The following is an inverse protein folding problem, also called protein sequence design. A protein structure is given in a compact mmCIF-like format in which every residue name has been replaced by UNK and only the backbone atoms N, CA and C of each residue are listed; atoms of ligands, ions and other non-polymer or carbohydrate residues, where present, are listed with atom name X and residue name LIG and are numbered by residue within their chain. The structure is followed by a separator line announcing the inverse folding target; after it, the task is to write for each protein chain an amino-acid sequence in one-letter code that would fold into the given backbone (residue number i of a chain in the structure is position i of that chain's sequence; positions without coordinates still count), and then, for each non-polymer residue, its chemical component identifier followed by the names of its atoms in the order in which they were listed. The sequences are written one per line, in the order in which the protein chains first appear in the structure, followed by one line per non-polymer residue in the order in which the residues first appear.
data_IF_037025184842
#
_entry.id   IF_037025184842
#
_cell.length_a   1.000
_cell.length_b   1.000
_cell.length_c   1.000
_cell.angle_alpha   90.00
_cell.angle_beta   90.00
_cell.angle_gamma   90.00
#
_symmetry.space_group_name_H-M   'P 1'
#
loop_
_entity.id
_entity.type
_entity.pdbx_description
1 polymer ?
#
# COMPACT_ATOMS: atom_id res chain seq x y z
N UNK A 1 -62.08 -7.13 -20.92
CA UNK A 1 -62.15 -5.64 -20.47
C UNK A 1 -60.96 -5.54 -19.28
N UNK A 2 -60.53 -4.36 -19.03
CA UNK A 2 -59.75 -4.15 -18.15
C UNK A 2 -58.26 -4.56 -18.06
N UNK A 3 -57.38 -3.87 -17.54
CA UNK A 3 -55.98 -4.27 -17.19
C UNK A 3 -55.72 -3.66 -15.84
N UNK A 4 -54.56 -4.20 -15.32
CA UNK A 4 -53.78 -3.87 -14.39
C UNK A 4 -52.91 -5.06 -13.96
N UNK A 5 -51.25 -4.85 -14.38
CA UNK A 5 -50.25 -3.91 -14.16
C UNK A 5 -50.16 -3.57 -12.53
N UNK A 6 -48.60 -3.60 -12.42
CA UNK A 6 -47.63 -2.89 -11.31
C UNK A 6 -47.18 -3.86 -10.63
N UNK A 7 -46.15 -4.31 -9.97
CA UNK A 7 -45.08 -3.30 -9.85
C UNK A 7 -43.56 -4.08 -9.54
N UNK A 8 -42.26 -3.46 -10.17
CA UNK A 8 -41.18 -3.98 -10.01
C UNK A 8 -40.60 -3.71 -8.07
N UNK A 9 -40.09 -4.40 -7.86
CA UNK A 9 -39.08 -4.39 -6.50
C UNK A 9 -37.85 -4.85 -6.34
N UNK A 10 -37.13 -4.75 -8.16
CA UNK A 10 -35.26 -4.84 -7.99
C UNK A 10 -34.99 -3.55 -8.45
N UNK A 11 -34.62 -2.50 -7.11
CA UNK A 11 -33.93 -1.24 -7.56
C UNK A 11 -33.08 -1.52 -5.82
N UNK A 12 -33.05 -2.46 -5.08
CA UNK A 12 -32.44 -2.56 -3.98
C UNK A 12 -30.25 -3.16 -4.50
N UNK A 13 -29.56 -2.16 -5.19
CA UNK A 13 -28.06 -2.88 -5.41
C UNK A 13 -27.71 -1.48 -6.76
N UNK A 14 -28.25 -0.58 -6.77
CA UNK A 14 -27.47 0.19 -8.12
C UNK A 14 -26.48 1.21 -7.73
N UNK A 15 -26.26 1.52 -6.48
CA UNK A 15 -25.02 2.15 -5.72
C UNK A 15 -23.79 1.29 -4.78
N UNK A 16 -23.03 0.96 -5.82
CA UNK A 16 -21.56 0.66 -5.44
C UNK A 16 -21.11 1.87 -5.58
N UNK A 17 -20.16 1.93 -4.33
CA UNK A 17 -19.79 3.12 -3.50
C UNK A 17 -18.58 3.01 -4.97
N UNK A 18 -18.37 4.11 -5.93
CA UNK A 18 -16.91 4.33 -6.73
C UNK A 18 -16.31 4.53 -5.94
N UNK A 19 -15.07 3.42 -6.08
CA UNK A 19 -13.76 4.00 -5.49
C UNK A 19 -13.32 5.97 -6.37
N UNK A 20 -12.93 6.41 -5.43
CA UNK A 20 -12.57 7.48 -5.27
C UNK A 20 -11.34 8.18 -5.41
N UNK A 21 -10.86 8.40 -6.62
CA UNK A 21 -9.28 8.67 -6.77
C UNK A 21 -9.26 10.11 -5.94
N UNK A 22 -8.75 10.08 -4.54
CA UNK A 22 -7.72 11.71 -3.88
C UNK A 22 -6.08 11.32 -4.31
N UNK A 23 -5.79 12.69 -4.92
CA UNK A 23 -4.60 12.27 -4.86
C UNK A 23 -3.85 13.26 -3.74
N UNK A 24 -2.51 12.48 -3.11
CA UNK A 24 -2.03 13.70 -1.80
C UNK A 24 -2.30 13.87 -0.67
N UNK A 25 -2.88 12.57 0.64
CA UNK A 25 -3.29 13.18 1.50
C UNK A 25 -2.67 14.40 2.72
N UNK A 26 -3.31 15.23 3.28
CA UNK A 26 -2.83 16.30 4.12
C UNK A 26 -1.60 15.46 4.65
N UNK A 27 -0.49 15.93 5.69
CA UNK A 27 0.58 15.61 6.29
C UNK A 27 -0.33 15.07 7.16
N UNK A 28 0.09 14.04 8.08
CA UNK A 28 -0.47 13.21 9.54
C UNK A 28 -1.94 12.92 9.11
N UNK A 29 -2.44 12.52 7.79
CA UNK A 29 -3.41 12.17 7.49
C UNK A 29 -3.55 10.99 7.15
N UNK A 30 -4.90 10.27 7.68
CA UNK A 30 -5.25 9.00 6.81
C UNK A 30 -6.41 8.67 6.21
N UNK A 31 -6.38 7.70 5.01
CA UNK A 31 -7.48 7.48 4.24
C UNK A 31 -8.65 6.70 5.39
N UNK A 32 -9.94 7.13 5.45
CA UNK A 32 -11.13 6.98 6.21
C UNK A 32 -11.28 5.13 5.59
N UNK A 33 -10.49 4.60 5.34
CA UNK A 33 -11.18 3.13 4.92
C UNK A 33 -11.35 2.33 5.90
N UNK A 34 -12.61 2.40 6.14
CA UNK A 34 -13.55 1.20 6.94
C UNK A 34 -13.74 2.13 8.39
N UNK A 35 -13.17 2.98 8.79
CA UNK A 35 -12.89 3.76 10.10
C UNK A 35 -11.89 3.33 11.02
N UNK A 36 -10.80 2.84 10.54
CA UNK A 36 -10.00 2.41 11.07
C UNK A 36 -9.02 3.44 11.02
N UNK A 37 -8.96 4.39 10.91
CA UNK A 37 -7.73 5.12 10.01
C UNK A 37 -7.24 5.70 11.56
N UNK A 38 -7.63 5.99 12.71
CA UNK A 38 -7.40 6.67 14.25
C UNK A 38 -6.77 5.05 14.86
N UNK A 39 -7.04 3.85 14.52
CA UNK A 39 -5.91 3.24 15.21
C UNK A 39 -5.06 2.83 14.61
N UNK A 40 -3.89 3.48 13.83
CA UNK A 40 -3.02 3.29 13.14
C UNK A 40 -2.09 4.25 13.87
N UNK A 41 -1.08 4.34 14.64
CA UNK A 41 -0.29 5.49 15.58
C UNK A 41 0.20 6.34 15.18
N UNK A 42 0.58 6.11 13.62
CA UNK A 42 0.94 7.37 12.24
C UNK A 42 -0.11 8.43 11.87
N UNK A 43 -1.00 8.07 12.46
CA UNK A 43 -2.37 9.08 12.19
C UNK A 43 -2.80 9.97 12.84
N UNK A 44 -2.44 10.98 12.59
CA UNK A 44 -2.50 12.47 13.34
C UNK A 44 -4.79 12.83 12.87
N UNK A 45 -4.64 12.55 11.87
CA UNK A 45 -5.82 12.21 11.84
C UNK A 45 -6.71 11.88 10.46
N UNK A 46 -8.65 11.79 10.49
CA UNK A 46 -9.27 10.70 9.17
C UNK A 46 -9.15 11.97 8.14
N UNK A 47 -9.20 11.28 6.87
CA UNK A 47 -9.76 11.89 5.89
C UNK A 47 -10.38 11.51 4.52
N UNK A 48 -12.09 11.78 4.40
CA UNK A 48 -12.17 11.74 3.97
C UNK A 48 -12.50 11.62 2.00
N UNK A 49 -12.15 10.88 1.11
CA UNK A 49 -12.27 11.46 0.04
C UNK A 49 -13.14 11.73 -0.93
N UNK A 50 -14.00 13.23 -1.05
CA UNK A 50 -15.03 13.10 -1.67
C UNK A 50 -14.62 13.93 -3.73
N UNK A 51 -15.79 13.53 -3.89
CA UNK A 51 -16.23 13.78 -5.59
C UNK A 51 -15.32 15.57 -5.45
N UNK A 52 -14.45 15.33 -6.78
CA UNK A 52 -13.66 16.40 -7.25
C UNK A 52 -12.00 16.79 -6.48
N UNK A 53 -11.87 15.14 -5.88
CA UNK A 53 -10.28 15.12 -5.65
C UNK A 53 -10.09 16.13 -4.35
N UNK A 54 -10.91 16.04 -3.55
CA UNK A 54 -10.84 17.13 -2.56
C UNK A 54 -10.82 15.82 -0.95
N UNK A 55 -9.86 16.62 0.11
CA UNK A 55 -9.77 15.85 1.05
C UNK A 55 -10.76 16.69 2.18
N UNK A 56 -11.08 15.67 2.67
CA UNK A 56 -12.17 16.58 4.02
C UNK A 56 -12.47 15.86 5.42
N UNK A 57 -11.67 16.36 6.12
CA UNK A 57 -11.20 16.27 7.41
C UNK A 57 -12.48 15.87 8.10
N UNK A 58 -12.68 14.35 8.36
CA UNK A 58 -13.51 13.43 9.14
C UNK A 58 -13.61 13.68 10.59
N UNK A 59 -12.02 13.41 11.68
CA UNK A 59 -11.50 13.38 12.67
C UNK A 59 -10.62 13.53 12.89
N UNK A 60 -10.34 14.25 14.05
CA UNK A 60 -8.94 13.98 14.55
C UNK A 60 -8.74 13.32 15.85
N UNK A 61 -7.55 12.51 15.27
CA UNK A 61 -7.25 11.49 16.45
C UNK A 61 -6.63 11.47 17.41
N UNK A 62 -7.52 10.75 18.69
CA UNK A 62 -7.06 11.85 20.22
C UNK A 62 -5.64 11.76 20.43
N UNK A 63 -5.08 12.80 20.84
CA UNK A 63 -3.65 12.55 21.21
C UNK A 63 -3.53 11.25 21.97
N UNK A 64 -2.49 10.79 21.79
CA UNK A 64 -1.83 9.15 22.23
C UNK A 64 -0.93 10.07 23.31
N UNK A 65 -1.49 9.60 24.98
CA UNK A 65 -0.76 9.84 25.70
C UNK A 65 0.58 8.68 25.54
N UNK A 66 1.55 8.75 26.71
CA UNK A 66 3.07 8.35 26.81
C UNK A 66 2.46 6.98 26.77
N UNK A 67 3.24 5.59 25.21
CA UNK A 67 2.87 5.03 25.11
C UNK A 67 2.28 3.64 26.01
N UNK A 68 0.85 3.57 26.60
CA UNK A 68 1.08 2.30 27.31
C UNK A 68 1.23 1.03 26.15
N UNK A 69 2.54 0.76 26.61
CA UNK A 69 3.18 -0.15 26.05
C UNK A 69 2.28 -1.93 25.85
N UNK A 70 0.94 -2.14 25.75
CA UNK A 70 0.02 -3.01 25.42
C UNK A 70 0.38 -3.50 23.88
N UNK A 71 1.34 -4.18 23.52
CA UNK A 71 1.79 -4.67 22.22
C UNK A 71 0.43 -5.75 21.86
N UNK A 72 -0.60 -5.66 21.72
CA UNK A 72 -1.56 -6.65 21.61
C UNK A 72 -0.95 -7.23 19.95
N UNK A 73 0.08 -7.67 19.91
CA UNK A 73 0.44 -8.47 19.09
C UNK A 73 0.76 -9.98 19.36
N UNK A 74 -0.26 -10.77 19.70
CA UNK A 74 -0.37 -12.24 19.32
C UNK A 74 -0.35 -13.05 18.25
N UNK A 75 1.47 -13.47 18.23
CA UNK A 75 1.83 -14.46 18.00
C UNK A 75 1.99 -14.90 16.54
N UNK A 76 3.16 -14.58 16.18
CA UNK A 76 4.30 -15.31 15.71
C UNK A 76 5.39 -15.22 15.69
N UNK A 77 5.35 -16.03 16.61
CA UNK A 77 6.55 -17.18 17.06
C UNK A 77 6.97 -18.15 16.15
N UNK A 78 8.10 -17.33 15.41
CA UNK A 78 9.40 -18.48 15.22
C UNK A 78 10.65 -17.43 14.76
N UNK A 79 11.96 -17.54 15.54
CA UNK A 79 13.28 -17.35 15.15
C UNK A 79 13.80 -16.41 13.71
N UNK A 80 14.04 -15.19 14.73
CA UNK A 80 15.32 -14.33 14.00
C UNK A 80 14.56 -13.40 12.79
N UNK A 81 13.50 -12.88 13.60
CA UNK A 81 13.34 -11.53 13.14
C UNK A 81 14.26 -10.51 12.35
N UNK A 82 14.44 -9.76 11.94
CA UNK A 82 14.70 -8.43 11.45
C UNK A 82 14.04 -7.45 11.83
N UNK A 83 15.22 -6.97 12.63
CA UNK A 83 14.24 -5.70 12.72
C UNK A 83 13.25 -4.80 11.35
N UNK A 84 11.76 -4.68 11.82
CA UNK A 84 10.97 -4.16 11.03
C UNK A 84 11.67 -2.99 10.76
N UNK A 85 11.47 -2.32 9.34
CA UNK A 85 11.66 -0.92 8.92
C UNK A 85 10.45 -0.41 7.64
N UNK A 86 10.16 0.65 7.49
CA UNK A 86 9.50 1.12 6.29
C UNK A 86 10.03 0.93 5.29
N UNK A 87 9.72 0.03 4.26
CA UNK A 87 10.09 0.24 2.78
C UNK A 87 10.37 1.58 2.45
N UNK A 88 11.27 1.71 1.85
CA UNK A 88 10.75 3.15 0.44
C UNK A 88 9.81 2.77 -0.13
N UNK A 89 8.30 4.09 0.19
CA UNK A 89 7.79 4.49 -0.63
C UNK A 89 7.92 5.04 -2.03
N UNK A 90 9.10 5.44 -2.02
CA UNK A 90 10.02 5.90 -3.71
C UNK A 90 10.06 4.94 -4.68
N UNK A 91 9.53 4.16 -4.69
CA UNK A 91 9.73 2.83 -5.63
C UNK A 91 9.06 3.07 -6.71
N UNK A 92 9.63 3.01 -8.15
CA UNK A 92 9.15 2.71 -9.29
C UNK A 92 8.26 1.77 -9.42
N UNK A 93 7.36 2.07 -10.54
CA UNK A 93 6.51 1.62 -11.14
C UNK A 93 7.26 -0.12 -11.58
N UNK A 94 6.27 -1.24 -10.72
CA UNK A 94 6.43 -2.44 -10.80
C UNK A 94 7.96 -2.56 -10.59
N UNK A 95 8.40 -2.22 -9.14
CA UNK A 95 9.78 -2.54 -8.54
C UNK A 95 9.03 -3.82 -7.35
N UNK A 96 7.63 -3.84 -7.40
CA UNK A 96 7.42 -5.16 -6.54
C UNK A 96 7.32 -6.17 -8.00
N UNK A 97 7.23 -6.09 -8.99
CA UNK A 97 6.83 -6.96 -9.97
C UNK A 97 5.59 -6.59 -10.48
N UNK A 98 4.31 -7.39 -11.41
CA UNK A 98 3.57 -7.01 -11.81
C UNK A 98 2.80 -7.88 -12.96
N UNK A 99 1.88 -7.92 -13.24
CA UNK A 99 1.33 -8.68 -14.63
C UNK A 99 1.80 -9.35 -15.67
N UNK A 100 1.90 -10.47 -16.11
CA UNK A 100 3.18 -11.10 -16.94
C UNK A 100 4.61 -11.05 -16.55
N UNK A 101 5.00 -10.58 -15.50
CA UNK A 101 6.34 -10.83 -14.73
C UNK A 101 6.29 -11.90 -14.34
N UNK A 102 7.51 -13.05 -14.75
CA UNK A 102 7.31 -14.21 -14.02
C UNK A 102 8.71 -14.06 -13.22
N UNK A 103 8.43 -15.04 -11.81
CA UNK A 103 9.80 -15.11 -10.70
C UNK A 103 10.74 -15.09 -11.01
N UNK A 104 11.49 -14.14 -10.27
CA UNK A 104 12.94 -14.01 -11.02
C UNK A 104 13.97 -15.11 -9.96
N UNK A 105 15.28 -15.86 -10.62
CA UNK A 105 15.71 -16.40 -9.95
C UNK A 105 17.03 -15.74 -9.25
N UNK A 106 17.41 -16.39 -7.88
CA UNK A 106 18.78 -15.48 -7.41
C UNK A 106 18.97 -16.03 -8.11
N UNK A 107 20.83 -15.06 -8.34
CA UNK A 107 20.33 -13.40 -7.85
C UNK A 107 19.89 -12.77 -8.39
N UNK A 108 18.92 -12.68 -9.24
CA UNK A 108 18.63 -11.55 -10.07
C UNK A 108 17.00 -11.44 -8.97
N UNK A 109 16.54 -10.02 -8.72
CA UNK A 109 15.54 -9.82 -7.74
C UNK A 109 14.82 -9.03 -8.46
N UNK A 110 13.41 -8.14 -8.02
CA UNK A 110 12.76 -7.41 -7.97
C UNK A 110 13.66 -6.34 -6.90
N UNK A 111 13.79 -5.17 -7.48
CA UNK A 111 14.04 -3.35 -6.83
C UNK A 111 12.88 -3.61 -5.78
N UNK A 112 12.05 -3.51 -5.44
CA UNK A 112 11.04 -3.18 -4.39
C UNK A 112 11.52 -4.88 -3.24
N UNK A 113 11.93 -5.61 -3.53
CA UNK A 113 12.75 -6.54 -2.29
C UNK A 113 13.90 -5.62 -1.79
N UNK A 114 15.04 -5.39 -2.51
CA UNK A 114 15.99 -4.66 -1.96
C UNK A 114 15.45 -3.57 -1.44
N UNK A 115 14.81 -2.75 -2.02
CA UNK A 115 14.34 -1.25 -1.16
C UNK A 115 13.33 -2.24 0.67
N UNK A 116 13.14 -3.34 0.50
CA UNK A 116 12.67 -3.87 1.78
C UNK A 116 13.80 -4.80 2.79
N UNK A 117 14.48 -4.71 2.18
CA UNK A 117 16.01 -5.10 3.19
C UNK A 117 16.59 -4.14 3.62
N UNK A 118 17.16 -4.33 4.40
CA UNK A 118 18.72 -3.73 4.86
C UNK A 118 19.95 -3.77 4.07
N UNK A 119 19.82 -3.86 3.09
CA UNK A 119 21.17 -3.93 2.37
C UNK A 119 20.58 -4.70 0.96
N UNK A 120 21.53 -5.25 0.47
CA UNK A 120 21.17 -6.57 -0.78
C UNK A 120 20.70 -7.58 -0.77
N UNK A 121 19.92 -8.12 -0.23
CA UNK A 121 19.16 -9.44 0.59
C UNK A 121 19.59 -10.42 -0.51
N UNK A 122 20.78 -10.50 -0.49
CA UNK A 122 21.70 -11.45 -1.62
C UNK A 122 21.51 -11.30 -2.91
N UNK A 123 20.50 -10.23 -3.54
CA UNK A 123 20.91 -9.76 -5.22
C UNK A 123 21.78 -9.05 -5.84
N UNK A 124 21.90 -9.64 -6.73
CA UNK A 124 23.17 -8.90 -7.44
C UNK A 124 22.59 -7.52 -8.94
N UNK A 125 21.49 -8.61 -9.50
CA UNK A 125 20.72 -7.56 -10.60
C UNK A 125 19.79 -7.52 -9.64
N UNK A 126 18.95 -6.02 -10.40
CA UNK A 126 17.77 -5.55 -9.84
C UNK A 126 16.59 -5.34 -11.07
N UNK A 127 15.78 -5.51 -10.93
CA UNK A 127 15.25 -5.48 -11.95
C UNK A 127 13.68 -4.83 -11.72
N UNK A 128 13.08 -4.20 -12.73
CA UNK A 128 11.33 -3.52 -12.41
C UNK A 128 10.68 -4.75 -13.82
N UNK A 129 9.63 -4.52 -13.32
CA UNK A 129 8.64 -5.54 -14.01
C UNK A 129 7.89 -4.00 -15.00
N UNK A 130 8.29 -4.13 -16.76
CA UNK A 130 7.35 -2.95 -17.27
C UNK A 130 6.98 -3.59 -18.51
N UNK A 131 5.68 -3.17 -18.96
CA UNK A 131 4.91 -4.30 -20.04
C UNK A 131 5.09 -5.68 -20.02
N UNK A 132 4.72 -6.24 -18.74
CA UNK A 132 5.17 -8.07 -18.32
C UNK A 132 6.16 -8.77 -18.93
N UNK A 133 7.61 -7.94 -18.63
CA UNK A 133 9.09 -8.09 -19.10
C UNK A 133 9.56 -7.76 -17.82
N UNK A 134 10.73 -8.32 -17.34
CA UNK A 134 11.57 -7.96 -16.20
C UNK A 134 12.68 -6.56 -17.61
N UNK A 135 12.94 -5.50 -16.92
CA UNK A 135 13.84 -4.65 -17.79
C UNK A 135 14.83 -4.33 -16.29
N UNK A 136 15.92 -4.64 -16.39
CA UNK A 136 17.25 -4.17 -15.76
C UNK A 136 16.67 -2.73 -15.47
N UNK A 137 16.93 -2.43 -13.95
CA UNK A 137 17.31 -1.58 -13.68
C UNK A 137 18.57 -0.87 -13.06
N UNK A 138 19.05 -2.12 -12.33
CA UNK A 138 20.50 -1.72 -12.12
C UNK A 138 20.93 -2.87 -11.06
N UNK A 139 21.90 -2.61 -10.23
CA UNK A 139 22.81 -3.68 -9.82
C UNK A 139 22.94 -2.99 -8.43
N UNK A 140 22.90 -4.26 -7.42
CA UNK A 140 23.46 -3.77 -5.85
C UNK A 140 24.60 -4.01 -5.90
N UNK A 141 24.70 -2.50 -4.83
CA UNK A 141 26.44 -2.38 -4.27
C UNK A 141 26.89 -2.78 -3.08
N UNK A 142 28.27 -2.60 -2.43
CA UNK A 142 27.91 -2.71 -0.89
C UNK A 142 27.70 -1.99 0.09
N UNK A 143 27.31 -0.68 -1.16
CA UNK A 143 26.39 0.46 -0.71
C UNK A 143 24.82 0.50 -0.58
N UNK A 144 24.26 -0.29 -1.30
CA UNK A 144 22.95 -0.67 -1.26
C UNK A 144 22.91 -0.73 -2.77
N UNK A 145 21.48 -0.48 -3.10
CA UNK A 145 21.00 -0.39 -4.89
C UNK A 145 21.32 0.75 -5.36
N UNK A 146 22.07 0.12 -6.74
CA UNK A 146 22.55 1.31 -7.80
C UNK A 146 21.82 1.99 -8.92
N UNK A 147 21.45 2.30 -9.41
CA UNK A 147 20.67 3.21 -10.96
C UNK A 147 21.66 2.33 -12.07
N UNK A 148 21.19 1.20 -12.92
CA UNK A 148 21.94 1.48 -14.56
C UNK A 148 22.13 2.73 -14.72
N UNK A 149 23.30 2.50 -15.59
CA UNK A 149 23.03 3.94 -16.68
C UNK A 149 22.97 3.62 -17.93
#
# INVERSE_FOLDING_TARGET
MLVLSLSAAWLACSDEPTAQTCTNIPAGGCPLSRGLACSDPSCEAAYACRPGNVWELRERCPPRGPADDDGGRTDASEAGASPSFDAAIDAPPGAAGGPGCAPLQAPDCPLGLVLSCQGCCGCEDLFVCASGAWELWGACSPSGPVPGK
#
